data_IF_259773079507
#
_entry.id   IF_259773079507
#
_cell.length_a   1.000
_cell.length_b   1.000
_cell.length_c   1.000
_cell.angle_alpha   90.00
_cell.angle_beta   90.00
_cell.angle_gamma   90.00
#
_symmetry.space_group_name_H-M   'P 1'
#
loop_
_entity.id
_entity.type
_entity.pdbx_description
1 polymer ?
#
# COMPACT_ATOMS: atom_id res chain seq x y z
N UNK A 1 11.14 5.57 -11.42
CA UNK A 1 11.94 3.94 -10.89
C UNK A 1 12.62 3.19 -11.21
N UNK A 2 13.62 2.11 -10.74
CA UNK A 2 13.81 1.05 -11.44
C UNK A 2 12.71 0.51 -12.23
N UNK A 3 12.62 -0.68 -13.11
CA UNK A 3 11.75 -1.23 -13.78
C UNK A 3 11.03 -2.67 -12.44
N UNK A 4 12.06 -2.81 -11.58
CA UNK A 4 11.33 -3.73 -10.65
C UNK A 4 11.83 -3.61 -9.39
N UNK A 5 11.90 -4.29 -8.40
CA UNK A 5 12.21 -3.82 -7.08
C UNK A 5 13.79 -5.08 -6.76
N UNK A 6 14.54 -4.49 -5.88
CA UNK A 6 16.02 -4.78 -5.60
C UNK A 6 15.84 -5.82 -4.83
N UNK A 7 16.71 -6.80 -5.38
CA UNK A 7 16.17 -8.51 -5.02
C UNK A 7 17.56 -8.28 -4.03
N UNK A 8 18.32 -7.50 -3.56
CA UNK A 8 18.85 -7.07 -2.24
C UNK A 8 18.00 -6.55 -1.15
N UNK A 9 16.96 -6.52 -1.21
CA UNK A 9 15.98 -6.29 -0.08
C UNK A 9 15.34 -8.09 0.38
N UNK A 10 16.32 -8.28 0.57
CA UNK A 10 16.18 -9.88 1.36
C UNK A 10 16.93 -10.00 2.35
N UNK A 11 16.86 -10.27 3.68
CA UNK A 11 17.78 -11.14 5.15
C UNK A 11 19.32 -11.67 4.35
N UNK A 12 20.11 -11.44 4.68
CA UNK A 12 21.66 -11.91 4.49
C UNK A 12 21.85 -13.33 4.82
N UNK A 13 20.94 -14.12 5.32
CA UNK A 13 20.52 -15.93 5.67
C UNK A 13 19.91 -15.80 3.95
N UNK A 14 18.98 -15.73 3.55
CA UNK A 14 18.70 -16.13 2.47
C UNK A 14 19.59 -16.45 1.38
N UNK A 15 20.20 -15.13 1.27
CA UNK A 15 21.66 -15.40 -0.09
C UNK A 15 22.73 -16.27 0.65
N UNK A 16 23.11 -16.65 1.70
CA UNK A 16 24.27 -17.61 2.50
C UNK A 16 23.49 -19.11 2.49
N UNK A 17 22.34 -19.20 2.95
CA UNK A 17 21.72 -20.64 2.95
C UNK A 17 21.49 -20.67 1.14
N UNK A 18 20.92 -19.99 0.15
CA UNK A 18 20.51 -20.08 -1.13
C UNK A 18 21.82 -20.91 -1.84
N UNK A 19 23.12 -19.95 -1.74
CA UNK A 19 24.51 -20.74 -2.26
C UNK A 19 24.74 -22.02 -1.49
N UNK A 20 24.54 -22.42 -0.24
CA UNK A 20 25.09 -23.36 0.49
C UNK A 20 23.58 -24.79 -0.50
N UNK A 21 22.71 -24.55 -0.85
CA UNK A 21 21.98 -25.67 -1.53
C UNK A 21 22.56 -25.50 -3.08
N UNK A 22 22.82 -24.30 -3.62
CA UNK A 22 23.23 -24.55 -5.15
C UNK A 22 24.80 -25.53 -5.05
N UNK A 23 25.65 -25.16 -4.02
CA UNK A 23 27.30 -25.60 -3.93
C UNK A 23 27.00 -27.21 -3.50
N UNK A 24 25.85 -27.47 -3.01
CA UNK A 24 25.32 -28.96 -3.14
C UNK A 24 24.44 -29.80 -3.69
N UNK A 25 23.99 -29.24 -4.82
CA UNK A 25 23.10 -29.43 -5.77
C UNK A 25 21.41 -29.74 -5.41
N UNK A 26 21.27 -28.76 -4.66
CA UNK A 26 19.84 -28.88 -3.59
C UNK A 26 18.92 -28.27 -4.68
N UNK A 27 18.98 -28.77 -5.74
CA UNK A 27 17.47 -28.08 -6.34
C UNK A 27 15.98 -28.77 -6.79
N UNK A 28 16.05 -29.78 -6.20
CA UNK A 28 14.81 -30.27 -5.90
C UNK A 28 13.32 -29.15 -5.81
N UNK A 29 12.50 -29.54 -6.04
CA UNK A 29 11.30 -28.77 -5.80
C UNK A 29 10.84 -28.98 -4.65
N UNK A 30 10.29 -27.68 -4.00
CA UNK A 30 10.18 -27.24 -2.70
C UNK A 30 8.92 -26.98 -2.76
N UNK A 31 7.99 -27.25 -2.06
CA UNK A 31 6.61 -26.61 -1.49
C UNK A 31 6.86 -25.08 0.21
N UNK A 32 6.45 -23.87 0.08
CA UNK A 32 6.31 -23.42 1.58
C UNK A 32 4.88 -22.30 1.76
N UNK A 33 4.18 -22.99 2.78
CA UNK A 33 3.14 -22.26 2.91
C UNK A 33 3.07 -21.09 3.80
N UNK A 34 2.64 -20.11 3.24
CA UNK A 34 2.32 -18.76 4.58
C UNK A 34 0.82 -18.50 5.15
N UNK A 35 1.16 -18.81 5.94
CA UNK A 35 -0.26 -18.83 7.03
C UNK A 35 0.34 -17.98 8.38
N UNK A 36 -0.80 -17.64 9.31
CA UNK A 36 -1.10 -16.80 10.60
C UNK A 36 -1.37 -17.96 11.58
N UNK A 37 -0.15 -17.93 12.40
CA UNK A 37 -0.60 -18.78 13.30
C UNK A 37 -1.57 -18.95 14.75
N UNK A 38 -1.53 -17.70 15.21
CA UNK A 38 -2.21 -17.08 15.94
C UNK A 38 -2.57 -15.42 15.94
N UNK A 39 -4.06 -15.25 16.04
CA UNK A 39 -4.62 -14.18 16.10
C UNK A 39 -4.36 -13.20 17.45
N UNK A 40 -4.80 -12.28 18.04
CA UNK A 40 -4.91 -11.91 18.88
C UNK A 40 -6.68 -11.81 19.35
N UNK A 41 -6.80 -11.57 20.55
CA UNK A 41 -7.90 -12.12 21.09
C UNK A 41 -9.47 -11.42 20.45
N UNK A 42 -8.57 -9.97 20.20
CA UNK A 42 -9.99 -8.89 19.70
C UNK A 42 -10.14 -9.32 18.00
N UNK A 43 -9.17 -9.80 17.57
CA UNK A 43 -8.87 -10.21 15.86
C UNK A 43 -9.91 -11.47 15.29
N UNK A 44 -11.14 -11.37 15.24
CA UNK A 44 -11.97 -12.96 14.84
C UNK A 44 -11.06 -13.36 13.55
N UNK A 45 -11.12 -12.37 12.72
CA UNK A 45 -10.54 -12.87 11.53
C UNK A 45 -9.68 -11.41 10.87
N UNK A 46 -8.91 -12.27 9.10
CA UNK A 46 -8.47 -11.31 8.56
C UNK A 46 -8.94 -11.10 7.27
N UNK A 47 -8.40 -10.58 6.55
CA UNK A 47 -8.74 -10.30 5.32
C UNK A 47 -7.42 -10.18 4.33
N UNK A 48 -7.62 -11.63 3.66
CA UNK A 48 -6.48 -11.73 2.46
C UNK A 48 -6.26 -10.63 1.42
N UNK A 49 -4.71 -10.21 1.64
CA UNK A 49 -4.61 -9.00 0.48
C UNK A 49 -2.97 -8.87 0.00
N UNK A 50 -2.62 -8.94 -1.07
CA UNK A 50 -1.27 -8.32 -1.55
C UNK A 50 -0.84 -9.38 -2.52
N UNK A 51 -1.92 -10.38 -2.97
CA UNK A 51 -1.38 -11.27 -4.07
C UNK A 51 -0.97 -10.51 -5.35
N UNK A 52 -1.59 -9.23 -5.94
CA UNK A 52 -1.62 -8.90 -7.23
C UNK A 52 -0.13 -8.65 -6.85
N UNK A 53 0.55 -7.66 -5.58
CA UNK A 53 2.14 -7.21 -5.48
C UNK A 53 2.87 -8.19 -5.29
N UNK A 54 2.49 -9.31 -4.99
CA UNK A 54 3.46 -10.50 -4.71
C UNK A 54 3.37 -11.37 -6.11
N UNK A 55 2.71 -11.13 -7.18
CA UNK A 55 2.83 -11.83 -8.17
C UNK A 55 3.38 -10.87 -9.42
N UNK A 56 3.60 -9.55 -8.87
CA UNK A 56 4.67 -8.31 -9.89
C UNK A 56 5.78 -9.07 -9.61
N UNK A 57 6.17 -9.10 -7.90
CA UNK A 57 7.29 -9.52 -7.46
C UNK A 57 8.09 -10.44 -8.07
N UNK A 58 7.17 -11.19 -8.37
CA UNK A 58 7.33 -13.09 -8.84
C UNK A 58 7.95 -13.06 -10.27
N UNK A 59 6.91 -12.60 -10.75
CA UNK A 59 6.98 -12.04 -12.29
C UNK A 59 8.56 -11.53 -12.89
N UNK A 60 8.76 -10.18 -12.12
CA UNK A 60 9.60 -9.58 -12.69
C UNK A 60 10.66 -9.48 -12.41
N UNK A 61 11.27 -10.98 -10.95
CA UNK A 61 12.43 -11.30 -10.64
C UNK A 61 13.28 -11.49 -11.07
N UNK A 62 14.61 -10.82 -10.72
CA UNK A 62 15.90 -11.06 -11.48
C UNK A 62 16.92 -10.06 -10.20
N UNK A 63 18.53 -10.21 -9.90
CA UNK A 63 19.18 -9.63 -10.27
C UNK A 63 19.88 -8.27 -11.18
N UNK A 64 19.56 -7.36 -10.79
CA UNK A 64 20.48 -6.28 -11.88
C UNK A 64 21.81 -6.75 -12.10
N UNK A 65 22.66 -6.36 -12.98
CA UNK A 65 23.98 -6.69 -13.25
C UNK A 65 24.92 -5.95 -12.15
N UNK A 66 24.00 -4.60 -11.75
CA UNK A 66 25.25 -3.76 -10.54
C UNK A 66 24.60 -4.63 -9.35
N UNK A 67 23.93 -4.89 -8.90
CA UNK A 67 23.82 -5.95 -7.91
C UNK A 67 24.13 -7.02 -7.21
N UNK A 68 24.54 -7.79 -8.78
CA UNK A 68 25.49 -8.67 -8.78
C UNK A 68 27.31 -8.44 -9.24
N UNK A 69 27.53 -7.51 -9.21
CA UNK A 69 28.74 -6.85 -9.12
C UNK A 69 29.06 -6.68 -7.89
N UNK A 70 28.05 -5.93 -7.42
CA UNK A 70 28.36 -5.20 -6.00
C UNK A 70 28.79 -6.49 -4.79
N UNK A 71 27.33 -7.91 -4.96
CA UNK A 71 27.43 -8.71 -4.15
C UNK A 71 29.27 -9.52 -4.49
N UNK A 72 29.80 -9.55 -5.54
CA UNK A 72 30.75 -10.05 -6.04
C UNK A 72 31.45 -9.05 -5.15
N UNK A 73 32.17 -7.93 -4.95
CA UNK A 73 32.79 -7.07 -4.47
C UNK A 73 32.64 -7.36 -2.64
N UNK A 74 32.01 -7.84 -2.48
CA UNK A 74 31.52 -8.01 -0.83
C UNK A 74 32.83 -9.26 -0.26
N UNK A 75 33.25 -10.59 -1.37
CA UNK A 75 34.02 -10.80 -1.29
C UNK A 75 33.60 -12.80 -0.82
N UNK A 76 32.12 -12.56 -0.49
CA UNK A 76 31.45 -13.76 0.77
C UNK A 76 30.92 -15.06 -0.38
N UNK A 77 30.45 -14.35 -1.67
CA UNK A 77 29.93 -15.59 -2.48
C UNK A 77 30.88 -15.78 -3.60
N UNK A 78 30.28 -16.98 -4.01
CA UNK A 78 31.51 -18.14 -5.40
C UNK A 78 31.21 -17.35 -6.42
N UNK A 79 32.07 -17.50 -7.04
CA UNK A 79 31.86 -17.03 -9.12
C UNK A 79 30.48 -17.81 -9.46
N UNK A 80 30.55 -18.75 -9.14
CA UNK A 80 29.72 -20.11 -9.83
C UNK A 80 27.79 -19.67 -8.78
N UNK A 81 27.97 -19.57 -7.83
CA UNK A 81 26.74 -18.72 -7.21
C UNK A 81 26.44 -17.41 -7.63
N UNK A 82 27.22 -16.83 -8.12
CA UNK A 82 26.92 -14.95 -8.49
C UNK A 82 26.53 -15.35 -9.87
N UNK A 83 27.12 -16.42 -10.99
CA UNK A 83 26.56 -16.71 -12.04
C UNK A 83 25.02 -17.46 -12.43
N UNK A 84 25.31 -18.25 -11.28
CA UNK A 84 23.45 -18.95 -10.61
C UNK A 84 22.69 -17.33 -11.05
N UNK A 85 22.81 -17.14 -9.46
CA UNK A 85 21.86 -15.45 -9.50
C UNK A 85 21.92 -14.52 -10.71
N UNK A 86 22.69 -14.17 -11.41
CA UNK A 86 22.42 -13.43 -12.91
C UNK A 86 21.74 -14.13 -14.00
N UNK A 87 21.36 -15.34 -13.53
CA UNK A 87 20.00 -16.38 -14.91
C UNK A 87 19.19 -16.83 -14.01
N UNK A 88 18.92 -16.20 -12.72
CA UNK A 88 17.86 -16.87 -11.90
C UNK A 88 16.62 -16.06 -12.42
N UNK A 89 15.73 -17.00 -12.67
CA UNK A 89 14.75 -16.14 -13.00
C UNK A 89 13.01 -16.84 -12.07
N UNK A 90 12.51 -16.41 -11.57
CA UNK A 90 11.11 -17.03 -10.84
C UNK A 90 10.33 -18.12 -11.61
N UNK A 91 10.47 -19.66 -11.68
CA UNK A 91 9.14 -20.56 -12.97
C UNK A 91 8.97 -21.65 -11.98
N UNK A 92 8.19 -20.98 -10.74
CA UNK A 92 7.69 -22.00 -9.73
C UNK A 92 5.61 -21.48 -10.19
N UNK A 93 5.27 -22.79 -9.13
CA UNK A 93 3.70 -22.68 -9.20
C UNK A 93 3.46 -21.45 -7.65
N UNK A 94 2.34 -20.76 -7.77
CA UNK A 94 1.72 -19.94 -6.71
C UNK A 94 0.26 -20.51 -6.77
N UNK A 95 -0.11 -20.79 -5.76
CA UNK A 95 -0.97 -21.14 -5.05
C UNK A 95 -1.74 -19.87 -3.86
N UNK A 96 -2.87 -19.38 -4.40
CA UNK A 96 -3.85 -18.35 -3.39
C UNK A 96 -5.03 -18.55 -2.88
N UNK A 97 -5.22 -18.00 -1.97
CA UNK A 97 -6.22 -17.26 -1.61
C UNK A 97 -6.92 -15.80 -2.68
N UNK A 98 -8.12 -15.51 -3.22
CA UNK A 98 -8.55 -14.52 -4.15
C UNK A 98 -8.31 -13.33 -2.68
N UNK A 99 -8.11 -11.92 -3.14
CA UNK A 99 -7.81 -10.62 -2.44
C UNK A 99 -9.31 -10.26 -2.05
N UNK A 100 -9.59 -10.23 -0.66
CA UNK A 100 -10.85 -9.71 -0.08
C UNK A 100 -11.49 -11.37 0.39
N UNK A 101 -11.10 -12.36 0.33
CA UNK A 101 -11.20 -13.88 1.21
C UNK A 101 -11.11 -13.33 2.95
N UNK A 102 -11.65 -13.74 3.28
CA UNK A 102 -12.08 -13.51 5.18
C UNK A 102 -10.80 -15.19 5.65
N UNK A 103 -10.16 -15.10 5.96
CA UNK A 103 -9.10 -15.97 6.81
C UNK A 103 -9.13 -16.50 8.30
N UNK A 104 -8.80 -17.37 8.29
CA UNK A 104 -8.43 -17.03 10.01
C UNK A 104 -6.77 -18.38 10.09
N UNK A 105 -6.96 -18.45 11.27
CA UNK A 105 -5.46 -18.85 11.89
C UNK A 105 -5.45 -20.31 11.44
N UNK A 106 -4.11 -20.73 11.29
CA UNK A 106 -3.48 -22.16 10.38
C UNK A 106 -4.18 -22.95 8.59
N UNK A 107 -4.45 -21.24 8.38
CA UNK A 107 -5.10 -21.37 6.72
C UNK A 107 -4.06 -21.06 5.64
N UNK A 108 -3.38 -21.71 5.17
CA UNK A 108 -2.57 -21.21 4.01
C UNK A 108 -3.44 -20.27 3.07
N UNK A 109 -2.43 -18.87 3.29
CA UNK A 109 -3.11 -17.73 2.32
C UNK A 109 -2.01 -17.80 0.76
N UNK A 110 -1.49 -18.28 0.95
CA UNK A 110 -0.49 -18.32 -0.03
C UNK A 110 0.52 -19.66 0.00
N UNK A 111 0.98 -20.34 -1.44
CA UNK A 111 1.80 -21.54 -1.57
C UNK A 111 2.59 -21.28 -2.42
N UNK A 112 3.68 -21.67 -2.38
CA UNK A 112 4.25 -21.40 -3.64
C UNK A 112 5.57 -22.66 -3.98
N UNK A 113 5.58 -23.19 -4.75
CA UNK A 113 6.12 -24.76 -5.43
C UNK A 113 7.53 -24.12 -6.23
N UNK A 114 8.82 -24.03 -6.00
CA UNK A 114 9.83 -24.00 -6.83
C UNK A 114 11.11 -24.68 -6.53
N UNK A 115 12.00 -24.98 -7.27
CA UNK A 115 13.18 -25.41 -6.71
C UNK A 115 13.57 -24.32 -5.53
N UNK A 116 14.05 -25.47 -4.78
CA UNK A 116 14.40 -25.24 -3.45
C UNK A 116 15.30 -23.80 -2.84
N UNK A 117 16.54 -23.03 -3.70
CA UNK A 117 17.01 -21.85 -3.63
C UNK A 117 16.60 -21.05 -3.80
N UNK A 118 15.41 -21.19 -5.07
CA UNK A 118 14.54 -20.07 -5.34
C UNK A 118 13.04 -19.85 -3.98
N UNK A 119 12.74 -21.09 -4.06
CA UNK A 119 11.46 -21.12 -3.26
C UNK A 119 11.59 -20.34 -1.67
N UNK A 120 12.86 -20.56 -1.31
CA UNK A 120 13.62 -19.95 0.24
C UNK A 120 13.58 -18.76 -0.36
N UNK A 121 14.48 -18.07 -1.28
CA UNK A 121 15.22 -16.60 -1.80
C UNK A 121 13.83 -15.86 -1.47
N UNK A 122 12.55 -16.26 -2.08
CA UNK A 122 11.21 -14.89 -2.61
C UNK A 122 10.47 -15.33 -1.01
N UNK A 123 10.79 -16.08 -0.13
CA UNK A 123 10.47 -15.79 1.04
C UNK A 123 10.00 -14.42 1.89
N UNK A 124 11.05 -14.18 1.86
CA UNK A 124 11.22 -12.19 2.92
C UNK A 124 10.34 -11.58 2.14
N UNK A 125 10.44 -11.18 0.93
CA UNK A 125 9.49 -10.23 0.24
C UNK A 125 8.03 -10.82 0.08
N UNK A 126 8.09 -12.01 0.12
CA UNK A 126 6.42 -12.56 -0.38
C UNK A 126 5.61 -12.23 2.11
N UNK A 127 6.70 -12.60 2.69
CA UNK A 127 6.19 -12.47 3.85
C UNK A 127 5.97 -10.74 4.16
N UNK A 128 6.59 -10.18 3.69
CA UNK A 128 7.14 -8.36 3.94
C UNK A 128 5.33 -8.08 3.46
N UNK A 129 5.15 -8.21 1.79
CA UNK A 129 4.10 -7.93 0.92
C UNK A 129 2.62 -7.66 1.56
N UNK A 130 2.73 -9.50 1.64
CA UNK A 130 1.30 -10.17 2.00
C UNK A 130 0.67 -9.58 3.68
N UNK A 131 2.19 -9.78 4.36
CA UNK A 131 1.91 -9.63 6.01
C UNK A 131 1.28 -8.03 5.86
N UNK A 132 1.44 -7.26 5.81
CA UNK A 132 0.93 -5.50 5.75
C UNK A 132 -0.19 -5.38 5.16
N UNK A 133 -0.29 -5.60 4.16
CA UNK A 133 -1.53 -5.90 3.14
C UNK A 133 -2.57 -6.49 3.94
N UNK A 134 -2.36 -7.51 4.30
CA UNK A 134 -3.55 -8.28 5.43
C UNK A 134 -3.93 -7.25 6.68
N UNK A 135 -2.89 -7.05 7.01
CA UNK A 135 -3.03 -6.48 8.31
C UNK A 135 -3.93 -4.95 8.11
N UNK A 136 -3.67 -4.29 7.14
CA UNK A 136 -4.23 -2.88 6.77
C UNK A 136 -5.82 -3.36 6.36
N UNK A 137 -5.92 -4.18 5.57
CA UNK A 137 -7.12 -4.74 4.92
C UNK A 137 -8.05 -4.95 5.88
N UNK A 138 -7.23 -5.73 6.57
CA UNK A 138 -8.29 -6.34 8.49
C UNK A 138 -8.50 -5.15 9.44
N UNK A 139 -7.32 -3.86 9.29
CA UNK A 139 -7.92 -3.05 10.45
C UNK A 139 -9.28 -2.27 9.32
N UNK A 140 -8.82 -1.93 8.16
CA UNK A 140 -9.89 -1.32 7.20
C UNK A 140 -11.51 -2.02 7.22
N UNK A 141 -11.85 -3.00 7.25
CA UNK A 141 -12.76 -4.20 7.46
C UNK A 141 -13.39 -3.66 8.68
N UNK A 142 -12.61 -3.46 9.91
CA UNK A 142 -13.19 -3.12 11.16
C UNK A 142 -13.61 -1.64 11.09
N UNK A 143 -12.65 -0.80 10.72
CA UNK A 143 -13.33 0.55 10.54
C UNK A 143 -14.70 0.56 9.92
N UNK A 144 -15.30 -0.27 8.60
CA UNK A 144 -16.13 -0.60 7.57
C UNK A 144 -16.98 -1.19 8.43
N UNK A 145 -17.24 -1.80 9.54
CA UNK A 145 -17.73 -2.40 10.33
C UNK A 145 -18.35 -1.46 11.37
N UNK A 146 -17.61 -1.02 12.21
CA UNK A 146 -18.12 0.10 12.97
C UNK A 146 -18.62 1.59 12.22
N UNK A 147 -18.58 1.95 10.59
CA UNK A 147 -19.25 3.05 10.35
C UNK A 147 -20.17 2.33 9.11
N UNK A 148 -21.16 1.49 9.50
CA UNK A 148 -21.91 1.30 8.28
C UNK A 148 -23.05 2.60 7.66
N UNK A 149 -22.75 2.56 6.33
CA UNK A 149 -23.50 3.36 5.74
C UNK A 149 -22.67 4.77 5.57
N UNK A 150 -21.47 4.78 6.28
CA UNK A 150 -20.63 6.00 5.94
C UNK A 150 -19.30 5.94 4.86
N UNK A 151 -19.49 6.93 4.32
CA UNK A 151 -18.39 7.20 3.27
C UNK A 151 -16.80 7.10 4.52
N UNK A 152 -15.63 6.04 3.57
CA UNK A 152 -14.78 6.26 4.51
C UNK A 152 -13.71 6.26 3.56
N UNK A 153 -12.60 7.25 3.82
CA UNK A 153 -11.89 7.54 2.57
C UNK A 153 -10.54 7.64 3.67
N UNK A 154 -8.89 6.88 2.73
CA UNK A 154 -7.73 6.45 3.39
C UNK A 154 -7.33 8.10 3.06
N UNK A 155 -6.26 8.57 4.30
CA UNK A 155 -6.11 10.07 4.08
C UNK A 155 -4.63 10.03 4.34
N UNK A 156 -4.15 8.55 5.21
CA UNK A 156 -3.11 8.19 5.59
C UNK A 156 -1.44 8.19 5.46
N UNK A 157 -1.55 8.31 4.13
CA UNK A 157 0.42 8.81 3.46
C UNK A 157 1.40 9.42 4.01
N UNK A 158 0.38 10.46 4.73
CA UNK A 158 1.87 11.43 5.87
C UNK A 158 2.01 10.63 6.72
N UNK A 159 2.02 9.98 7.17
CA UNK A 159 2.01 9.59 8.56
C UNK A 159 2.86 7.45 8.52
N UNK A 160 2.38 7.40 7.11
CA UNK A 160 2.71 6.03 6.61
C UNK A 160 4.09 5.76 7.16
N UNK A 161 4.85 4.58 7.01
CA UNK A 161 6.05 4.17 7.40
C UNK A 161 6.80 3.67 5.87
N UNK A 162 6.93 4.92 5.43
CA UNK A 162 7.44 5.17 3.65
C UNK A 162 6.24 4.94 2.63
N UNK A 163 6.87 5.35 1.83
CA UNK A 163 5.71 5.54 0.37
C UNK A 163 5.44 4.30 -0.26
N UNK A 164 6.20 3.46 -0.14
CA UNK A 164 5.50 1.93 -0.54
C UNK A 164 4.50 1.79 0.38
N UNK A 165 4.62 1.57 2.25
CA UNK A 165 3.29 1.31 2.71
C UNK A 165 2.34 2.16 2.57
N UNK A 166 2.24 3.86 2.56
CA UNK A 166 1.15 4.38 2.18
C UNK A 166 0.90 4.03 0.93
N UNK A 167 1.44 3.56 -0.20
CA UNK A 167 0.27 3.29 -1.62
C UNK A 167 -0.27 2.02 -1.38
N UNK A 168 0.36 0.85 -0.25
CA UNK A 168 -0.01 -0.66 -0.15
C UNK A 168 -1.00 0.04 0.55
N UNK A 169 -0.95 0.69 1.88
CA UNK A 169 -2.12 0.78 2.31
C UNK A 169 -3.59 1.07 1.95
N UNK A 170 -3.35 2.56 0.89
CA UNK A 170 -4.70 2.79 -0.04
C UNK A 170 -5.47 1.87 -0.86
N UNK A 171 -4.64 0.85 -1.20
CA UNK A 171 -5.18 -0.47 -2.12
C UNK A 171 -6.10 -1.10 -1.06
N UNK A 172 -4.62 -1.73 0.01
CA UNK A 172 -5.35 -2.84 1.08
C UNK A 172 -6.59 -2.14 1.81
N UNK A 173 -6.64 -1.10 1.82
CA UNK A 173 -8.10 0.17 2.54
C UNK A 173 -9.18 -0.08 1.49
N UNK A 174 -8.70 0.02 0.29
CA UNK A 174 -10.31 0.19 -0.44
C UNK A 174 -10.44 -1.54 -0.93
N UNK A 175 -9.68 -2.43 -0.84
CA UNK A 175 -10.27 -3.69 -0.91
C UNK A 175 -11.06 -4.48 0.14
N UNK A 176 -10.83 -3.61 1.25
CA UNK A 176 -11.69 -3.96 2.51
C UNK A 176 -12.62 -3.12 2.81
N UNK A 177 -12.92 -2.12 1.85
CA UNK A 177 -14.11 -1.45 1.79
C UNK A 177 -14.57 0.07 2.07
N UNK A 178 -12.89 0.72 1.77
CA UNK A 178 -13.04 2.06 1.78
C UNK A 178 -13.80 3.00 0.47
N UNK A 179 -14.04 3.96 0.21
CA UNK A 179 -14.56 4.50 -0.90
C UNK A 179 -13.19 4.85 -1.09
N UNK A 180 -12.20 5.66 -1.61
CA UNK A 180 -11.21 5.82 -1.62
C UNK A 180 -10.08 6.45 -1.40
N UNK A 181 -9.07 7.13 -1.67
CA UNK A 181 -7.70 7.78 -0.94
C UNK A 181 -7.62 9.35 -1.20
N UNK A 182 -6.76 9.89 -0.39
CA UNK A 182 -5.87 11.17 -0.86
C UNK A 182 -4.73 10.61 -1.71
N UNK A 183 -4.07 9.43 -1.88
CA UNK A 183 -3.21 8.90 -2.51
C UNK A 183 -3.02 9.29 -3.74
N UNK A 184 -2.44 10.51 -4.25
CA UNK A 184 -2.72 10.17 -6.32
C UNK A 184 -2.39 9.07 -7.04
N UNK A 185 -1.22 8.94 -6.24
CA UNK A 185 -0.06 7.57 -7.18
C UNK A 185 -1.19 6.27 -7.37
N UNK A 186 -2.36 6.18 -6.06
CA UNK A 186 -2.86 4.79 -5.70
C UNK A 186 -3.59 5.02 -7.04
N UNK A 187 -4.53 5.93 -7.39
CA UNK A 187 -5.55 5.95 -8.43
C UNK A 187 -4.25 5.20 -9.62
N UNK A 188 -3.39 6.22 -10.04
CA UNK A 188 -2.78 6.07 -11.21
C UNK A 188 -2.72 4.14 -11.39
N UNK A 189 -2.17 3.53 -10.33
CA UNK A 189 -1.74 2.42 -10.54
C UNK A 189 -2.57 1.48 -10.32
N UNK A 190 -3.98 1.87 -9.57
CA UNK A 190 -4.43 0.81 -8.72
C UNK A 190 -6.30 1.29 -9.42
N UNK A 191 -6.73 2.62 -10.14
CA UNK A 191 -8.20 2.67 -10.36
C UNK A 191 -8.66 3.55 -9.16
N UNK A 192 -8.19 3.34 -7.79
CA UNK A 192 -8.69 4.00 -6.74
C UNK A 192 -9.68 5.27 -7.18
N UNK A 193 -10.64 5.43 -6.57
CA UNK A 193 -11.28 6.83 -6.42
C UNK A 193 -10.03 8.04 -5.18
N UNK A 194 -10.03 9.10 -6.35
CA UNK A 194 -9.32 10.09 -5.32
C UNK A 194 -10.43 11.00 -4.54
N UNK A 195 -10.04 11.38 -3.09
CA UNK A 195 -10.10 12.36 -2.47
C UNK A 195 -9.82 13.31 -2.06
N UNK A 196 -10.08 14.37 -2.10
CA UNK A 196 -8.97 15.74 -1.81
C UNK A 196 -9.97 17.15 -1.47
N UNK A 197 -9.13 17.84 -0.62
CA UNK A 197 -9.46 18.70 -0.53
C UNK A 197 -8.66 19.99 0.41
N UNK A 198 -9.25 21.17 1.01
CA UNK A 198 -7.99 21.93 0.80
C UNK A 198 -7.39 21.70 2.22
N UNK A 199 -6.35 22.25 2.79
CA UNK A 199 -5.25 22.05 4.07
C UNK A 199 -5.40 23.43 4.96
N UNK A 200 -5.13 23.62 5.50
CA UNK A 200 -5.36 24.85 7.21
C UNK A 200 -4.01 25.48 6.69
N UNK A 201 -2.60 25.40 5.68
CA UNK A 201 -2.17 26.13 5.13
C UNK A 201 -2.25 27.00 3.99
N UNK A 202 -3.52 26.71 3.46
CA UNK A 202 -3.79 27.05 2.36
C UNK A 202 -5.08 28.59 2.64
N UNK A 203 -5.58 28.34 4.20
CA UNK A 203 -6.26 29.15 4.86
C UNK A 203 -5.36 30.60 5.37
N UNK A 204 -4.20 29.67 5.70
CA UNK A 204 -3.43 30.83 6.19
C UNK A 204 -2.31 31.53 5.47
N UNK A 205 -2.46 31.27 4.47
CA UNK A 205 -1.68 32.09 3.49
C UNK A 205 -2.74 33.01 2.39
N UNK A 206 -4.28 33.05 3.29
CA UNK A 206 -4.75 34.06 3.44
C UNK A 206 -5.16 35.47 4.49
N UNK A 207 -5.06 37.05 3.58
CA UNK A 207 -4.95 37.52 5.33
C UNK A 207 -6.57 37.35 5.56
N UNK A 208 -7.47 36.93 4.73
CA UNK A 208 -8.90 36.79 5.20
C UNK A 208 -9.20 35.03 4.93
N UNK A 209 -10.44 34.94 5.94
CA UNK A 209 -10.74 33.33 5.69
C UNK A 209 -11.74 33.41 4.74
N UNK A 210 -12.28 34.26 4.34
CA UNK A 210 -14.10 34.27 3.82
C UNK A 210 -13.03 34.28 2.02
N UNK A 211 -11.75 35.26 1.74
CA UNK A 211 -11.39 35.20 0.52
C UNK A 211 -10.69 33.74 0.04
N UNK A 212 -9.79 33.25 1.18
CA UNK A 212 -9.78 31.85 0.83
C UNK A 212 -10.54 31.00 0.81
N UNK A 213 -11.92 30.90 1.10
CA UNK A 213 -13.09 30.29 1.13
C UNK A 213 -13.23 30.19 -0.54
N UNK A 214 -13.32 31.55 -1.03
CA UNK A 214 -14.19 31.84 -2.34
C UNK A 214 -12.70 31.63 -3.31
N UNK A 215 -11.54 31.72 -3.45
CA UNK A 215 -10.40 31.59 -3.77
C UNK A 215 -9.98 30.10 -3.80
N UNK A 216 -10.78 28.96 -3.33
CA UNK A 216 -10.34 27.57 -2.99
C UNK A 216 -11.94 26.93 -4.09
N UNK A 217 -13.64 27.54 -3.24
CA UNK A 217 -14.41 27.50 -4.45
C UNK A 217 -14.37 27.34 -5.65
N UNK A 218 -13.50 28.71 -6.29
CA UNK A 218 -13.52 29.37 -7.70
C UNK A 218 -12.23 28.48 -8.36
N UNK A 219 -11.88 27.92 -7.81
CA UNK A 219 -10.39 26.99 -8.19
C UNK A 219 -10.72 25.67 -8.51
N UNK A 220 -11.68 25.29 -7.87
CA UNK A 220 -12.56 24.05 -7.79
C UNK A 220 -13.80 23.64 -7.66
N UNK A 221 -15.15 24.46 -8.90
CA UNK A 221 -16.23 24.46 -8.95
C UNK A 221 -16.96 22.91 -8.65
N UNK A 222 -18.28 23.15 -8.65
CA UNK A 222 -19.07 21.87 -7.87
C UNK A 222 -18.42 20.53 -7.24
N UNK A 223 -16.86 20.75 -6.91
CA UNK A 223 -16.16 19.73 -5.83
C UNK A 223 -15.76 20.35 -4.63
N UNK A 224 -15.77 22.03 -4.44
CA UNK A 224 -15.05 22.41 -3.22
C UNK A 224 -15.91 22.01 -1.89
N UNK A 225 -14.62 21.23 -1.21
CA UNK A 225 -15.01 21.07 0.10
C UNK A 225 -14.51 22.28 0.94
N UNK A 226 -15.08 22.72 2.09
CA UNK A 226 -13.97 24.06 2.44
C UNK A 226 -13.75 23.52 4.24
N UNK A 227 -12.44 23.64 4.55
CA UNK A 227 -11.87 23.38 5.68
C UNK A 227 -12.38 24.58 7.01
N UNK A 228 -13.39 24.34 7.87
CA UNK A 228 -13.84 25.61 8.68
C UNK A 228 -13.35 25.52 10.31
N UNK A 229 -11.81 24.82 10.41
CA UNK A 229 -11.37 24.92 11.85
C UNK A 229 -9.97 25.11 12.05
N UNK A 230 -9.74 26.30 11.19
CA UNK A 230 -8.28 26.84 11.07
C UNK A 230 -8.42 27.73 12.58
N UNK A 231 -9.60 28.26 12.45
CA UNK A 231 -9.24 29.31 13.49
C UNK A 231 -9.98 29.46 14.27
N UNK A 232 -11.99 28.77 14.12
CA UNK A 232 -13.09 28.99 14.85
C UNK A 232 -14.14 28.62 14.42
N UNK A 233 -14.00 27.07 14.69
CA UNK A 233 -15.50 26.31 14.10
C UNK A 233 -16.99 26.75 13.25
N UNK A 234 -17.16 27.19 14.52
CA UNK A 234 -18.78 28.32 14.68
C UNK A 234 -18.52 29.73 14.04
N UNK A 235 -17.60 30.12 13.66
CA UNK A 235 -17.81 31.75 13.16
C UNK A 235 -17.21 31.14 11.45
N UNK A 236 -16.61 30.15 11.34
CA UNK A 236 -16.26 30.24 9.99
C UNK A 236 -17.28 29.43 9.16
N UNK A 237 -18.11 28.35 9.97
CA UNK A 237 -19.68 27.88 9.34
C UNK A 237 -20.16 28.87 9.24
N UNK A 238 -20.78 29.95 9.68
CA UNK A 238 -20.84 31.07 9.66
C UNK A 238 -20.93 32.23 8.46
N UNK A 239 -19.57 32.16 8.50
CA UNK A 239 -19.17 32.67 7.19
C UNK A 239 -19.45 32.17 5.94
N UNK A 240 -19.57 30.48 6.00
CA UNK A 240 -19.52 29.69 4.59
C UNK A 240 -21.16 29.80 4.28
N UNK A 241 -22.01 29.98 5.60
CA UNK A 241 -23.61 30.65 5.14
C UNK A 241 -23.89 31.50 4.60
N UNK A 242 -23.19 33.03 5.18
CA UNK A 242 -22.97 33.88 4.54
C UNK A 242 -22.40 34.15 2.96
N UNK A 243 -21.68 33.08 2.54
CA UNK A 243 -20.94 33.30 1.04
C UNK A 243 -21.88 32.84 -0.06
N UNK A 244 -22.91 31.59 0.81
CA UNK A 244 -24.00 31.43 -0.35
C UNK A 244 -24.35 31.37 -1.52
N UNK A 245 -25.34 33.10 -0.86
CA UNK A 245 -25.50 33.58 -1.99
C UNK A 245 -24.66 33.82 -2.92
N UNK A 246 -23.46 34.98 -2.91
CA UNK A 246 -22.78 34.70 -3.97
C UNK A 246 -22.40 33.77 -4.56
N UNK A 247 -21.89 32.64 -3.96
CA UNK A 247 -21.40 31.41 -4.55
C UNK A 247 -22.33 31.10 -5.52
N UNK A 248 -23.40 31.23 -5.18
CA UNK A 248 -24.91 30.83 -6.61
C UNK A 248 -24.71 31.65 -7.23
N UNK A 249 -24.62 33.00 -7.31
CA UNK A 249 -24.65 34.25 -7.93
C UNK A 249 -23.73 33.79 -9.15
N UNK A 250 -22.42 33.34 -8.57
CA UNK A 250 -21.43 33.19 -9.46
C UNK A 250 -21.24 31.19 -10.03
N UNK A 251 -22.67 30.58 -10.18
CA UNK A 251 -22.63 29.18 -10.69
C UNK A 251 -21.75 28.04 -9.72
N UNK A 252 -21.63 28.48 -8.49
CA UNK A 252 -20.31 27.61 -7.73
C UNK A 252 -20.96 27.13 -6.72
N UNK A 253 -20.65 25.85 -6.40
CA UNK A 253 -21.68 24.67 -5.29
C UNK A 253 -20.68 24.00 -4.50
N UNK A 254 -20.93 23.86 -3.64
CA UNK A 254 -20.25 23.59 -2.41
C UNK A 254 -20.72 22.38 -2.24
N UNK A 255 -19.57 21.06 -2.29
CA UNK A 255 -20.12 19.69 -1.85
C UNK A 255 -19.85 19.65 -0.13
N UNK A 256 -19.23 20.60 0.82
CA UNK A 256 -19.32 20.36 1.85
C UNK A 256 -18.49 20.98 2.71
N UNK A 257 -18.51 20.50 4.07
CA UNK A 257 -17.45 21.19 5.09
C UNK A 257 -16.69 20.18 6.02
N UNK A 258 -15.32 19.95 5.84
CA UNK A 258 -14.34 19.47 6.96
C UNK A 258 -14.09 20.61 8.49
N UNK A 259 -14.30 18.98 9.11
CA UNK A 259 -13.47 19.61 10.60
C UNK A 259 -12.69 17.90 10.58
N UNK A 260 -11.62 18.54 11.31
CA UNK A 260 -10.81 17.52 11.06
C UNK A 260 -10.26 17.10 12.77
#
# INVERSE_FOLDING_TARGET
MPAHPSLLLTDLYQLTMMQAYVERGMSAPATFELFVRRLPARRGFLIAAGLESALDFLETLRFDTDEIEWLSGIGQFTDDFLSYLSRMRFTGDVHAMAEGTVFFADEPILRVTAPLPVAQLVETRLLNLLHYQTVIASKAARMVLAAPGRTLVDFGLRRAHGAEAGLLAARAAYIAGFAGTATVLAHRMFGIPMYGTMAHSFIQAHDDETEAFLAFARARPGDAVLLIDTYDTEAAARKVVALAPRLRAEGLTLRGVRID
#
